data_IF_235983353532
#
_entry.id   IF_235983353532
#
_cell.length_a   1.000
_cell.length_b   1.000
_cell.length_c   1.000
_cell.angle_alpha   90.00
_cell.angle_beta   90.00
_cell.angle_gamma   90.00
#
_symmetry.space_group_name_H-M   'P 1'
#
loop_
_entity.id
_entity.type
_entity.pdbx_description
1 polymer ?
#
# COMPACT_ATOMS: atom_id res chain seq x y z
N UNK A 1 -17.39 -2.10 -23.69
CA UNK A 1 -17.25 -2.39 -22.31
C UNK A 1 -18.64 -1.80 -21.56
N UNK A 2 -19.58 -2.24 -21.04
CA UNK A 2 -20.40 -1.44 -20.29
C UNK A 2 -20.32 -1.56 -19.03
N UNK A 3 -20.75 -0.17 -18.61
CA UNK A 3 -20.62 -0.14 -16.62
C UNK A 3 -20.66 -0.91 -16.10
N UNK A 4 -21.97 -1.74 -16.78
CA UNK A 4 -22.35 -2.92 -16.06
C UNK A 4 -21.58 -4.65 -15.86
N UNK A 5 -21.03 -4.32 -16.83
CA UNK A 5 -19.70 -5.38 -16.65
C UNK A 5 -18.91 -5.16 -15.51
N UNK A 6 -18.20 -4.02 -15.43
CA UNK A 6 -17.22 -3.28 -14.47
C UNK A 6 -17.64 -3.88 -13.00
N UNK A 7 -18.83 -3.83 -12.67
CA UNK A 7 -19.36 -4.27 -11.31
C UNK A 7 -19.61 -5.55 -11.03
N UNK A 8 -19.79 -6.38 -12.49
CA UNK A 8 -20.06 -8.09 -12.06
C UNK A 8 -19.29 -8.58 -11.07
N UNK A 9 -19.60 -9.11 -9.87
CA UNK A 9 -19.22 -9.60 -9.05
C UNK A 9 -18.65 -9.15 -8.04
N UNK A 10 -18.70 -7.58 -7.97
CA UNK A 10 -18.23 -6.47 -6.87
C UNK A 10 -19.17 -6.48 -5.98
N UNK A 11 -18.58 -6.38 -4.94
CA UNK A 11 -19.56 -6.23 -3.54
C UNK A 11 -19.04 -5.23 -2.60
N UNK A 12 -17.96 -4.21 -2.71
CA UNK A 12 -17.38 -3.07 -2.15
C UNK A 12 -17.11 -3.53 -1.11
N UNK A 13 -16.68 -4.92 -0.43
CA UNK A 13 -16.61 -5.68 1.23
C UNK A 13 -14.87 -6.01 0.62
N UNK A 14 -15.21 -7.11 0.14
CA UNK A 14 -14.10 -7.71 0.02
C UNK A 14 -13.60 -7.64 -1.95
N UNK A 15 -14.55 -7.41 -2.29
CA UNK A 15 -13.92 -7.48 -3.76
C UNK A 15 -14.13 -5.65 -4.18
N UNK A 16 -13.37 -5.04 -5.28
CA UNK A 16 -13.63 -4.18 -5.86
C UNK A 16 -13.15 -3.48 -7.47
N UNK A 17 -13.66 -3.13 -8.06
CA UNK A 17 -13.90 -3.12 -9.38
C UNK A 17 -11.89 -3.08 -9.47
N UNK A 18 -11.64 -3.23 -10.52
CA UNK A 18 -10.22 -3.36 -11.13
C UNK A 18 -9.52 -1.94 -11.17
N UNK A 19 -8.71 -1.89 -10.03
CA UNK A 19 -7.78 -0.22 -9.91
C UNK A 19 -6.62 -0.85 -9.56
N UNK A 20 -5.57 0.12 -9.59
CA UNK A 20 -4.12 0.49 -9.54
C UNK A 20 -3.56 -0.96 -9.76
N UNK A 21 -3.84 -0.75 -11.08
CA UNK A 21 -2.99 -2.37 -12.04
C UNK A 21 -1.63 -1.40 -11.98
N UNK A 22 -0.55 -2.67 -11.60
CA UNK A 22 0.46 -2.66 -11.29
C UNK A 22 1.09 -2.40 -12.99
N UNK A 23 1.96 -1.58 -13.28
CA UNK A 23 2.17 -0.71 -14.30
C UNK A 23 1.22 -0.28 -15.30
N UNK A 24 0.46 0.36 -14.67
CA UNK A 24 -0.40 1.05 -15.43
C UNK A 24 0.04 2.42 -14.72
N UNK A 25 -0.99 3.55 -15.04
CA UNK A 25 -0.62 4.99 -14.73
C UNK A 25 -1.61 4.86 -13.26
N UNK A 26 -2.96 4.24 -13.55
CA UNK A 26 -3.53 3.72 -12.08
C UNK A 26 -2.76 3.95 -10.99
N UNK A 27 -1.25 2.80 -10.85
CA UNK A 27 -0.80 2.55 -9.84
C UNK A 27 0.13 3.72 -9.29
N UNK A 28 0.50 4.82 -10.06
CA UNK A 28 1.03 5.79 -10.12
C UNK A 28 1.46 6.74 -8.77
N UNK A 29 2.08 7.54 -8.57
CA UNK A 29 2.04 8.43 -7.76
C UNK A 29 1.23 9.45 -8.44
N UNK A 30 0.19 10.05 -7.71
CA UNK A 30 -0.12 11.42 -8.64
C UNK A 30 0.29 12.64 -8.94
N UNK A 31 0.66 12.83 -9.72
CA UNK A 31 1.93 13.99 -10.12
C UNK A 31 2.01 15.38 -9.53
N UNK A 32 1.09 15.73 -8.49
CA UNK A 32 0.99 16.86 -7.70
C UNK A 32 1.62 16.60 -6.35
N UNK A 33 1.87 15.12 -5.99
CA UNK A 33 2.06 14.52 -4.62
C UNK A 33 3.81 15.12 -4.53
N UNK A 34 4.29 16.07 -4.15
CA UNK A 34 5.96 15.70 -3.76
C UNK A 34 6.09 14.99 -2.89
N UNK A 35 7.30 14.74 -3.62
CA UNK A 35 7.63 13.52 -3.49
C UNK A 35 8.93 13.57 -2.44
N UNK A 36 9.81 14.05 -2.96
CA UNK A 36 11.08 14.59 -2.63
C UNK A 36 11.29 14.14 -1.18
N UNK A 37 10.53 14.50 -0.24
CA UNK A 37 10.69 13.87 1.14
C UNK A 37 10.27 12.55 1.90
N UNK A 38 10.05 12.00 0.35
CA UNK A 38 9.51 10.69 1.19
C UNK A 38 10.70 9.32 1.10
N UNK A 39 10.83 9.00 2.61
CA UNK A 39 12.00 8.54 2.89
C UNK A 39 12.20 7.04 2.47
N UNK A 40 10.77 6.25 2.40
CA UNK A 40 10.84 4.79 2.25
C UNK A 40 9.18 4.41 1.14
N UNK A 41 9.62 3.72 0.93
CA UNK A 41 7.86 3.16 -0.04
C UNK A 41 7.46 1.76 0.46
N UNK A 42 6.15 1.45 1.04
CA UNK A 42 6.28 0.66 1.33
C UNK A 42 4.62 -0.41 0.68
N UNK A 43 4.95 -1.40 -0.47
CA UNK A 43 3.81 -2.05 -1.31
C UNK A 43 2.88 -3.04 -0.69
N UNK A 44 1.71 -3.26 -0.64
CA UNK A 44 0.84 -3.76 -0.18
C UNK A 44 -0.30 -4.36 -1.34
N UNK A 45 -0.89 -5.33 -0.59
CA UNK A 45 -1.80 -6.12 -1.89
C UNK A 45 -0.99 -6.45 -2.91
N UNK A 46 0.22 -6.96 -3.03
CA UNK A 46 0.28 -7.74 -3.67
C UNK A 46 0.12 -9.31 -4.51
N UNK A 47 -0.22 -9.86 -3.28
CA UNK A 47 -0.51 -11.35 -3.39
C UNK A 47 -1.56 -11.36 -2.92
N UNK A 48 -2.25 -10.75 -1.70
CA UNK A 48 -3.31 -10.83 -0.92
C UNK A 48 -4.04 -9.73 -0.37
N UNK A 49 -5.65 -9.23 -1.00
CA UNK A 49 -6.04 -8.17 -0.32
C UNK A 49 -5.64 -7.72 1.12
N UNK A 50 -5.10 -6.51 1.11
CA UNK A 50 -4.26 -6.18 2.26
C UNK A 50 -4.71 -4.28 2.43
N UNK A 51 -5.18 -4.07 3.35
CA UNK A 51 -5.66 -2.63 4.05
C UNK A 51 -4.72 -2.17 4.64
N UNK A 52 -4.54 -2.49 5.76
CA UNK A 52 -3.02 -1.75 6.55
C UNK A 52 -1.59 -1.92 5.79
N UNK A 53 -0.95 -0.44 6.13
CA UNK A 53 -0.01 -0.16 5.71
C UNK A 53 1.33 -0.88 6.68
N UNK A 54 1.12 -1.61 7.63
CA UNK A 54 1.69 -2.55 8.14
C UNK A 54 2.04 -3.79 7.46
N UNK A 55 0.89 -4.29 6.67
CA UNK A 55 0.82 -5.42 5.52
C UNK A 55 2.17 -5.20 4.55
N UNK A 56 2.27 -4.16 4.17
CA UNK A 56 3.47 -3.57 3.04
C UNK A 56 4.76 -3.96 3.35
N UNK A 57 4.99 -4.36 2.68
CA UNK A 57 6.63 -4.77 2.31
C UNK A 57 7.57 -3.43 1.41
N UNK A 58 9.13 -3.07 1.75
CA UNK A 58 9.75 -1.88 1.46
C UNK A 58 9.90 -2.45 0.17
N UNK A 59 10.09 -1.28 -0.57
CA UNK A 59 9.74 -1.42 -1.79
C UNK A 59 11.14 -0.13 -2.63
N UNK A 60 11.84 -0.92 -3.65
CA UNK A 60 13.27 0.27 -4.35
C UNK A 60 12.20 1.54 -4.27
N UNK A 61 12.42 2.79 -4.23
CA UNK A 61 12.11 4.09 -4.55
C UNK A 61 10.35 4.05 -4.35
N UNK A 62 9.52 4.75 -6.17
CA UNK A 62 8.37 4.81 -6.19
C UNK A 62 7.71 3.64 -7.16
N UNK A 63 9.07 2.25 -6.99
CA UNK A 63 8.68 1.21 -8.18
C UNK A 63 7.25 0.31 -7.73
N UNK A 64 6.56 0.05 -8.74
CA UNK A 64 5.21 -0.73 -8.69
C UNK A 64 5.94 -1.96 -9.04
N UNK A 65 6.15 -3.09 -8.13
CA UNK A 65 6.36 -4.54 -8.69
C UNK A 65 5.22 -5.09 -9.22
N UNK A 66 5.47 -5.83 -10.93
CA UNK A 66 4.53 -6.31 -11.14
C UNK A 66 3.62 -7.93 -10.43
N UNK A 67 2.84 -7.78 -10.63
CA UNK A 67 1.86 -9.21 -9.54
C UNK A 67 1.72 -10.49 -9.84
N UNK A 68 2.81 -10.89 -11.01
CA UNK A 68 2.43 -12.04 -11.10
C UNK A 68 3.68 -13.43 -10.44
N UNK A 69 3.14 -12.92 -8.88
CA UNK A 69 4.12 -13.93 -8.32
C UNK A 69 3.48 -14.60 -7.36
N UNK A 70 4.23 -15.86 -7.03
CA UNK A 70 3.89 -17.08 -5.59
C UNK A 70 3.68 -15.74 -4.64
N UNK A 71 3.02 -16.25 -3.41
CA UNK A 71 2.75 -15.50 -2.23
C UNK A 71 4.11 -15.70 -1.74
N UNK A 72 5.13 -14.91 -0.66
CA UNK A 72 6.05 -15.46 -0.49
C UNK A 72 7.35 -15.13 -1.16
N UNK A 73 7.20 -14.70 -2.86
CA UNK A 73 8.17 -14.65 -3.50
C UNK A 73 8.49 -12.49 -3.54
N UNK A 74 9.50 -11.94 -3.84
CA UNK A 74 9.82 -10.60 -4.14
C UNK A 74 9.68 -10.03 -5.04
N UNK A 75 8.95 -8.77 -5.67
CA UNK A 75 8.96 -8.51 -6.63
C UNK A 75 10.23 -8.32 -7.00
N UNK A 76 10.51 -8.38 -8.36
CA UNK A 76 11.62 -7.65 -9.27
C UNK A 76 11.41 -6.02 -9.62
N UNK A 77 12.17 -5.40 -9.91
CA UNK A 77 11.63 -4.13 -10.21
C UNK A 77 12.66 -4.41 -11.43
N UNK A 78 10.80 -3.86 -12.58
CA UNK A 78 11.03 -3.19 -14.06
C UNK A 78 10.61 -4.43 -14.67
N UNK A 79 9.69 -4.99 -15.00
CA UNK A 79 8.80 -6.13 -16.07
C UNK A 79 7.54 -4.85 -16.63
N UNK A 80 7.90 -4.43 -17.58
CA UNK A 80 6.67 -3.62 -18.48
C UNK A 80 5.73 -4.84 -18.95
N UNK A 81 5.04 -5.06 -18.67
CA UNK A 81 3.86 -6.32 -19.47
C UNK A 81 4.18 -6.00 -21.04
N UNK A 82 5.09 -7.21 -21.71
CA UNK A 82 4.37 -7.11 -22.79
C UNK A 82 5.93 -7.65 -23.43
N UNK A 83 6.44 -8.63 -23.82
CA UNK A 83 7.25 -9.38 -25.00
C UNK A 83 8.16 -10.48 -23.95
N UNK A 84 7.35 -11.73 -24.51
CA UNK A 84 7.49 -12.91 -24.45
C UNK A 84 8.44 -12.95 -25.98
N UNK A 85 9.40 -13.24 -26.25
CA UNK A 85 10.26 -13.92 -26.88
C UNK A 85 12.00 -13.57 -26.61
N UNK A 86 12.78 -14.50 -26.58
CA UNK A 86 13.92 -14.60 -27.04
C UNK A 86 15.00 -14.35 -25.78
N UNK A 87 15.77 -15.29 -25.44
CA UNK A 87 16.79 -15.58 -25.07
C UNK A 87 17.61 -14.50 -25.36
N UNK A 88 18.48 -14.15 -24.62
CA UNK A 88 20.05 -13.99 -24.57
C UNK A 88 21.16 -12.27 -24.14
N UNK A 89 21.56 -13.39 -22.78
CA UNK A 89 22.86 -12.37 -22.45
C UNK A 89 22.75 -10.28 -22.01
N UNK A 90 22.19 -10.63 -20.94
CA UNK A 90 22.28 -9.08 -20.29
C UNK A 90 22.57 -9.27 -18.85
N UNK A 91 24.36 -9.36 -18.27
CA UNK A 91 24.26 -8.88 -17.09
C UNK A 91 23.63 -8.19 -16.27
N UNK A 92 22.59 -8.05 -15.92
CA UNK A 92 21.65 -7.42 -15.12
C UNK A 92 22.70 -6.73 -13.63
N UNK A 93 22.88 -5.65 -13.71
CA UNK A 93 23.45 -4.76 -12.54
C UNK A 93 22.30 -5.70 -11.27
N UNK A 94 23.32 -6.36 -10.38
CA UNK A 94 22.50 -6.66 -9.24
C UNK A 94 21.80 -5.78 -8.50
N UNK A 95 20.24 -5.46 -8.49
CA UNK A 95 19.44 -5.11 -7.27
C UNK A 95 19.14 -6.25 -6.33
N UNK A 96 20.20 -5.86 -5.85
CA UNK A 96 19.82 -6.86 -4.14
C UNK A 96 18.66 -6.37 -3.73
N UNK A 97 17.28 -7.08 -4.43
CA UNK A 97 16.20 -7.17 -3.42
C UNK A 97 16.18 -8.93 -2.52
N UNK A 98 15.89 -8.42 -1.04
CA UNK A 98 15.67 -9.21 -0.05
C UNK A 98 15.12 -10.38 -0.64
N UNK A 99 15.37 -11.96 -0.36
CA UNK A 99 14.78 -12.74 -0.35
C UNK A 99 13.71 -13.43 0.54
N UNK A 100 12.55 -13.53 0.47
CA UNK A 100 11.65 -13.56 1.59
C UNK A 100 11.81 -14.13 3.13
N UNK A 101 13.24 -13.83 3.24
CA UNK A 101 13.60 -13.44 5.01
C UNK A 101 14.02 -12.74 5.35
N UNK A 102 14.48 -11.42 4.17
CA UNK A 102 15.18 -10.33 3.86
C UNK A 102 13.88 -9.51 4.07
N UNK A 103 12.82 -9.68 3.78
CA UNK A 103 11.77 -8.57 3.60
C UNK A 103 11.79 -7.75 4.54
N UNK A 104 11.87 -6.50 4.74
CA UNK A 104 11.25 -5.36 5.51
C UNK A 104 10.06 -4.97 5.49
N UNK A 105 9.24 -5.20 6.81
CA UNK A 105 7.62 -4.78 7.00
C UNK A 105 7.82 -3.24 7.60
N UNK A 106 6.87 -2.53 7.39
CA UNK A 106 6.73 -1.30 7.91
C UNK A 106 7.09 -1.49 9.10
N UNK A 107 6.28 -2.10 10.00
CA UNK A 107 6.61 -1.61 11.65
C UNK A 107 8.47 -1.94 11.82
N UNK A 108 9.12 -2.99 10.99
CA UNK A 108 10.40 -3.24 11.60
C UNK A 108 11.15 -2.13 10.99
N UNK A 109 10.98 -1.32 9.69
CA UNK A 109 11.45 0.30 9.25
C UNK A 109 11.23 0.80 10.53
N UNK A 110 10.06 1.32 10.55
CA UNK A 110 9.74 1.99 11.78
C UNK A 110 10.59 1.90 13.16
N UNK A 111 10.98 1.05 13.67
CA UNK A 111 11.84 0.52 14.95
C UNK A 111 13.02 0.79 15.08
N UNK A 112 13.72 0.34 13.23
CA UNK A 112 14.97 1.01 12.54
C UNK A 112 15.26 2.46 13.00
N UNK A 113 14.31 3.07 12.75
CA UNK A 113 14.47 4.84 12.65
C UNK A 113 13.91 5.38 14.05
N UNK A 114 13.97 4.49 15.25
CA UNK A 114 13.25 4.91 16.51
C UNK A 114 12.12 5.69 16.69
N UNK A 115 11.07 5.77 15.33
CA UNK A 115 10.13 6.11 15.08
C UNK A 115 8.70 5.74 16.57
N UNK A 116 8.33 6.53 17.23
CA UNK A 116 7.34 6.33 18.19
C UNK A 116 6.18 7.19 17.87
N UNK A 117 6.05 7.95 16.99
CA UNK A 117 4.92 8.56 16.80
C UNK A 117 4.28 8.50 15.30
N UNK A 118 2.95 7.74 14.85
CA UNK A 118 2.96 8.07 13.29
C UNK A 118 1.85 8.94 13.01
N UNK A 119 1.61 9.62 11.96
CA UNK A 119 0.72 10.54 11.54
C UNK A 119 0.22 9.54 9.80
N UNK A 120 -0.92 9.51 9.63
CA UNK A 120 -1.69 8.58 8.88
C UNK A 120 -2.67 10.16 8.10
N UNK A 121 -2.58 9.88 6.51
CA UNK A 121 -3.23 10.62 6.01
C UNK A 121 -3.25 10.18 4.66
N UNK A 122 -4.17 10.05 4.02
CA UNK A 122 -4.68 9.63 2.43
C UNK A 122 -5.97 8.87 2.41
N UNK A 123 -5.94 7.81 1.44
CA UNK A 123 -6.90 7.52 1.24
C UNK A 123 -6.86 5.49 1.44
N UNK A 124 -8.22 5.10 1.95
CA UNK A 124 -9.45 5.55 2.22
C UNK A 124 -9.33 5.68 3.60
N UNK A 125 -9.94 6.78 4.42
CA UNK A 125 -11.03 6.72 5.36
C UNK A 125 -10.85 5.52 6.09
N UNK A 126 -12.12 4.82 5.75
CA UNK A 126 -12.87 3.95 6.16
C UNK A 126 -11.96 2.63 5.99
N UNK A 127 -11.37 2.64 5.46
CA UNK A 127 -10.35 1.25 4.66
C UNK A 127 -8.77 1.32 5.19
N UNK A 128 -8.38 1.56 4.67
CA UNK A 128 -6.21 1.48 4.65
C UNK A 128 -6.05 2.61 5.37
N UNK A 129 -6.51 3.80 5.93
CA UNK A 129 -6.06 4.26 7.12
C UNK A 129 -6.48 3.79 7.97
N UNK A 130 -7.53 3.65 8.16
CA UNK A 130 -8.58 3.34 9.52
C UNK A 130 -7.63 1.54 9.61
N UNK A 131 -7.02 0.86 8.93
CA UNK A 131 -6.76 -0.07 9.16
C UNK A 131 -5.07 -0.01 9.55
N UNK A 132 -4.31 0.83 9.30
CA UNK A 132 -2.93 1.18 9.51
C UNK A 132 -3.07 2.04 10.61
N UNK A 133 -4.23 2.93 10.74
CA UNK A 133 -3.94 3.27 12.24
C UNK A 133 -4.35 2.42 13.33
N UNK A 134 -5.14 1.82 13.03
CA UNK A 134 -5.19 0.57 14.25
C UNK A 134 -4.28 -0.44 14.64
N UNK A 135 -3.56 -0.93 13.18
CA UNK A 135 -2.64 -1.55 13.53
C UNK A 135 -1.09 -1.02 14.06
N UNK A 136 -1.06 0.59 13.90
CA UNK A 136 -0.35 1.48 14.47
C UNK A 136 -0.42 1.48 16.08
N UNK A 137 -1.71 1.66 16.42
CA UNK A 137 -1.77 1.60 18.08
C UNK A 137 -1.72 0.24 18.66
N UNK A 138 -1.65 -0.68 18.16
CA UNK A 138 -1.61 -2.14 18.20
C UNK A 138 -0.04 -2.50 18.56
N UNK A 139 0.79 -2.00 17.32
CA UNK A 139 2.04 -2.05 17.15
C UNK A 139 2.79 -1.62 18.58
N UNK A 140 2.00 -0.33 19.05
CA UNK A 140 2.47 0.31 20.06
C UNK A 140 3.41 1.97 20.11
N UNK A 141 2.73 2.45 18.73
CA UNK A 141 2.80 3.86 18.43
C UNK A 141 2.22 4.52 18.63
N UNK A 142 2.19 5.89 18.95
CA UNK A 142 1.38 7.60 19.51
C UNK A 142 0.81 7.41 17.75
N UNK A 143 -0.45 7.00 17.83
CA UNK A 143 -0.94 7.80 15.82
C UNK A 143 -2.33 8.92 15.75
N UNK A 144 -1.90 9.61 14.95
CA UNK A 144 -2.83 10.38 14.44
C UNK A 144 -3.51 10.59 13.44
N UNK A 145 -4.51 10.81 13.29
CA UNK A 145 -5.04 10.90 11.77
C UNK A 145 -5.48 12.25 11.52
N UNK A 146 -4.86 12.88 9.95
CA UNK A 146 -5.34 14.06 9.96
C UNK A 146 -6.68 13.89 9.42
N UNK A 147 -7.86 14.10 9.79
CA UNK A 147 -9.06 14.16 9.58
C UNK A 147 -9.29 14.58 8.07
N UNK A 148 -9.03 16.09 8.15
CA UNK A 148 -9.01 16.58 7.06
C UNK A 148 -8.18 16.66 5.40
N UNK A 149 -6.94 15.67 5.62
CA UNK A 149 -6.09 15.18 4.76
C UNK A 149 -6.68 13.48 4.76
N UNK A 150 -7.89 12.99 4.63
CA UNK A 150 -8.10 11.86 4.46
C UNK A 150 -9.36 12.37 3.30
N UNK A 151 -9.40 11.01 2.79
CA UNK A 151 -10.76 10.99 2.09
C UNK A 151 -11.06 9.28 2.11
N UNK A 152 -12.66 9.29 2.08
CA UNK A 152 -13.22 8.23 2.35
C UNK A 152 -14.17 7.46 1.12
N UNK A 153 -14.31 5.95 0.86
CA UNK A 153 -14.98 5.60 0.25
C UNK A 153 -16.81 6.11 0.53
N UNK A 154 -16.81 5.82 1.93
CA UNK A 154 -18.39 5.61 2.25
C UNK A 154 -18.53 6.96 2.47
N UNK A 155 -19.94 7.61 2.12
CA UNK A 155 -20.98 9.01 2.45
C UNK A 155 -20.32 9.60 3.89
N UNK A 156 -20.47 8.76 4.53
CA UNK A 156 -21.00 9.21 6.30
C UNK A 156 -19.37 7.94 6.84
N UNK A 157 -18.61 9.03 7.58
CA UNK A 157 -17.57 8.31 7.82
C UNK A 157 -17.23 8.56 9.16
N UNK A 158 -18.77 8.29 9.84
CA UNK A 158 -18.66 8.72 11.67
C UNK A 158 -18.43 7.26 12.43
N UNK A 159 -18.87 6.14 11.70
CA UNK A 159 -18.68 5.18 12.07
C UNK A 159 -16.80 4.77 12.25
N UNK A 160 -16.27 4.91 10.86
CA UNK A 160 -15.15 4.73 10.76
C UNK A 160 -13.97 5.31 11.55
N UNK A 161 -14.38 6.68 12.34
CA UNK A 161 -13.68 7.67 13.10
C UNK A 161 -13.87 7.47 14.74
N UNK A 162 -15.28 6.79 14.88
CA UNK A 162 -15.11 6.59 16.48
C UNK A 162 -14.67 5.15 16.59
N UNK A 163 -14.81 4.37 15.62
CA UNK A 163 -13.71 3.00 15.38
C UNK A 163 -12.77 2.97 15.73
N UNK A 164 -12.07 4.35 15.26
CA UNK A 164 -10.21 4.75 15.27
C UNK A 164 -9.95 5.69 16.64
N UNK A 165 -11.08 6.44 17.09
CA UNK A 165 -10.65 6.80 18.38
C UNK A 165 -11.34 6.16 19.35
N UNK A 166 -12.12 5.23 19.54
CA UNK A 166 -12.18 3.96 20.43
C UNK A 166 -11.02 2.69 20.23
N UNK A 167 -10.19 2.45 19.21
CA UNK A 167 -8.96 1.92 18.93
C UNK A 167 -7.67 2.78 19.59
N UNK A 168 -8.32 3.81 20.16
CA UNK A 168 -7.14 4.73 20.91
C UNK A 168 -6.44 5.36 19.61
N UNK A 169 -6.52 5.74 18.73
CA UNK A 169 -6.43 6.98 17.53
C UNK A 169 -6.85 7.69 17.81
N UNK A 170 -5.97 9.26 17.78
CA UNK A 170 -6.31 10.55 17.72
C UNK A 170 -6.86 11.18 16.72
N UNK A 171 -7.56 11.99 16.44
CA UNK A 171 -8.02 12.45 15.52
C UNK A 171 -8.28 13.93 15.43
N UNK A 172 -7.50 14.20 14.27
CA UNK A 172 -6.80 15.73 14.15
C UNK A 172 -7.97 16.66 12.70
#
# INVERSE_FOLDING_TARGET
>A
SSEAERFEGVNFVDSWPKHCVAGTRGADLHPDLDTEYIQAYFRKGQYTAAYSGFEGLLAPDDAVPSGDRKPGAMPVAGGSPGSATGADDAEAAGSDFATGEDAIGLDDWLQSHDVEEVVVVGIATDHCVKATALDGVQAGYSVTVLRNLTVGVAEDLDDAVAEMELGGVDIA
#
